data_IF_224910095123
#
_entry.id   IF_224910095123
#
_cell.length_a   1.000
_cell.length_b   1.000
_cell.length_c   1.000
_cell.angle_alpha   90.00
_cell.angle_beta   90.00
_cell.angle_gamma   90.00
#
_symmetry.space_group_name_H-M   'P 1'
#
loop_
_entity.id
_entity.type
_entity.pdbx_description
1 polymer ?
#
# COMPACT_ATOMS: atom_id res chain seq x y z
N UNK A 1 15.66 26.56 -26.34
CA UNK A 1 14.37 25.52 -25.74
C UNK A 1 14.08 24.57 -26.56
N UNK A 2 14.46 23.59 -25.83
CA UNK A 2 14.91 22.01 -26.45
C UNK A 2 13.60 21.71 -25.39
N UNK A 3 12.26 21.55 -25.31
CA UNK A 3 11.73 20.65 -24.30
C UNK A 3 12.68 19.00 -23.76
N UNK A 4 12.75 18.87 -23.00
CA UNK A 4 13.02 18.19 -21.97
C UNK A 4 12.49 16.83 -22.19
N UNK A 5 12.54 15.80 -22.40
CA UNK A 5 11.66 14.45 -23.04
C UNK A 5 11.47 13.91 -21.44
N UNK A 6 11.05 14.29 -20.66
CA UNK A 6 10.53 13.62 -19.47
C UNK A 6 9.12 12.69 -19.36
N UNK A 7 10.14 11.25 -19.62
CA UNK A 7 9.72 10.17 -19.61
C UNK A 7 9.15 9.86 -18.58
N UNK A 8 8.33 9.67 -18.05
CA UNK A 8 7.78 8.79 -16.62
C UNK A 8 8.39 7.59 -16.35
N UNK A 9 9.10 7.99 -15.01
CA UNK A 9 10.09 6.14 -14.81
C UNK A 9 8.43 5.56 -14.40
N UNK A 10 7.97 4.42 -15.02
CA UNK A 10 6.81 3.40 -14.45
C UNK A 10 7.17 2.58 -13.40
N UNK A 11 6.55 3.10 -12.30
CA UNK A 11 6.79 2.09 -10.99
C UNK A 11 5.92 1.24 -11.07
N UNK A 12 6.60 -0.25 -11.37
CA UNK A 12 5.64 -1.48 -10.98
C UNK A 12 6.22 -2.07 -12.27
N UNK A 13 7.65 -2.98 -12.23
CA UNK A 13 7.96 -3.43 -13.00
C UNK A 13 7.07 -5.29 -13.11
N UNK A 14 6.21 -5.14 -14.26
CA UNK A 14 5.38 -6.46 -14.44
C UNK A 14 6.31 -7.65 -13.99
N UNK A 15 5.88 -8.45 -13.74
CA UNK A 15 6.76 -9.72 -13.15
C UNK A 15 7.08 -10.18 -14.51
N UNK A 16 8.01 -10.66 -15.24
CA UNK A 16 7.74 -11.23 -16.41
C UNK A 16 7.38 -12.51 -17.21
N UNK A 17 7.15 -13.13 -16.01
CA UNK A 17 6.14 -14.84 -16.33
C UNK A 17 4.85 -13.90 -16.53
N UNK A 18 4.14 -12.69 -16.38
CA UNK A 18 3.22 -12.01 -17.75
C UNK A 18 3.22 -11.63 -18.33
N UNK A 19 4.72 -11.28 -19.07
CA UNK A 19 4.41 -10.77 -20.35
C UNK A 19 3.96 -12.24 -21.57
N UNK A 20 3.99 -13.24 -21.05
CA UNK A 20 3.96 -14.32 -22.44
C UNK A 20 2.20 -15.06 -22.20
N UNK A 21 1.57 -14.48 -20.80
CA UNK A 21 0.65 -14.94 -21.07
C UNK A 21 -0.67 -14.54 -21.76
N UNK A 22 -1.55 -15.17 -22.37
CA UNK A 22 -2.50 -15.46 -23.04
C UNK A 22 -4.02 -14.72 -22.08
N UNK A 23 -4.65 -13.48 -23.33
CA UNK A 23 -5.92 -12.83 -22.19
C UNK A 23 -6.44 -13.74 -21.64
N UNK A 24 -6.75 -14.80 -21.72
CA UNK A 24 -7.63 -15.72 -21.16
C UNK A 24 -7.44 -16.27 -20.04
N UNK A 25 -6.17 -16.51 -19.53
CA UNK A 25 -5.08 -16.66 -18.55
C UNK A 25 -5.04 -15.54 -17.96
N UNK A 26 -4.75 -14.04 -17.83
CA UNK A 26 -4.65 -13.06 -17.31
C UNK A 26 -6.71 -12.86 -16.68
N UNK A 27 -7.15 -12.59 -17.60
CA UNK A 27 -8.68 -12.37 -17.63
C UNK A 27 -8.70 -13.46 -15.69
N UNK A 28 -8.18 -14.99 -15.98
CA UNK A 28 -8.41 -15.95 -15.33
C UNK A 28 -7.79 -15.77 -13.54
N UNK A 29 -6.75 -14.92 -13.44
CA UNK A 29 -5.78 -14.21 -12.59
C UNK A 29 -6.40 -13.13 -11.95
N UNK A 30 -7.00 -12.48 -12.30
CA UNK A 30 -7.78 -11.18 -11.76
C UNK A 30 -9.58 -11.69 -11.28
N UNK A 31 -9.90 -12.86 -11.91
CA UNK A 31 -11.00 -13.54 -11.32
C UNK A 31 -10.62 -14.14 -10.31
N UNK A 32 -9.77 -15.02 -9.89
CA UNK A 32 -9.66 -15.94 -9.00
C UNK A 32 -8.66 -14.90 -7.68
N UNK A 33 -7.80 -13.78 -8.34
CA UNK A 33 -6.92 -13.93 -6.87
C UNK A 33 -7.06 -12.34 -6.96
N UNK A 34 -7.57 -11.31 -8.07
CA UNK A 34 -7.48 -9.87 -8.37
C UNK A 34 -9.21 -9.85 -7.21
N UNK A 35 -10.10 -10.42 -7.38
CA UNK A 35 -11.51 -10.46 -6.75
C UNK A 35 -11.34 -11.03 -4.95
N UNK A 36 -10.02 -12.14 -4.74
CA UNK A 36 -9.85 -12.35 -3.60
C UNK A 36 -8.83 -11.31 -2.81
N UNK A 37 -8.69 -10.06 -3.39
CA UNK A 37 -7.83 -9.07 -2.69
C UNK A 37 -5.88 -9.77 -2.51
N UNK A 38 -5.56 -10.83 -2.86
CA UNK A 38 -4.33 -11.60 -3.24
C UNK A 38 -3.29 -10.79 -4.34
N UNK A 39 -3.78 -9.87 -4.78
CA UNK A 39 -2.96 -9.41 -5.87
C UNK A 39 -3.24 -8.08 -5.30
N UNK A 40 -2.21 -7.18 -5.35
CA UNK A 40 -2.24 -5.84 -5.14
C UNK A 40 -3.07 -4.88 -6.09
N UNK A 41 -3.57 -3.74 -5.73
CA UNK A 41 -4.44 -2.58 -6.96
C UNK A 41 -3.49 -2.78 -8.09
N UNK A 42 -2.00 -2.24 -8.63
CA UNK A 42 -1.15 -1.40 -9.51
C UNK A 42 -1.35 -3.09 -10.21
N UNK A 43 -0.85 -3.99 -9.51
CA UNK A 43 -0.91 -5.58 -10.74
C UNK A 43 -2.47 -6.25 -10.82
N UNK A 44 -3.62 -5.94 -10.62
CA UNK A 44 -4.77 -5.98 -10.88
C UNK A 44 -5.20 -4.77 -11.82
N UNK A 45 -4.70 -3.76 -12.22
CA UNK A 45 -4.87 -3.13 -12.52
C UNK A 45 -3.79 -3.42 -14.43
N UNK A 46 -3.16 -3.55 -13.94
CA UNK A 46 -1.79 -4.14 -15.04
C UNK A 46 -2.36 -5.26 -15.69
N UNK A 47 -2.69 -6.22 -15.21
CA UNK A 47 -3.08 -7.64 -15.77
C UNK A 47 -4.34 -7.23 -16.71
N UNK A 48 -5.23 -6.64 -15.85
CA UNK A 48 -6.28 -5.98 -16.79
C UNK A 48 -6.28 -4.90 -17.99
N UNK A 49 -5.28 -4.06 -17.76
CA UNK A 49 -4.51 -3.10 -19.16
C UNK A 49 -4.50 -4.10 -20.02
N UNK A 50 -3.61 -5.48 -19.71
CA UNK A 50 -3.16 -6.10 -20.75
C UNK A 50 -3.33 -7.12 -21.50
N UNK A 51 -4.72 -7.33 -21.13
CA UNK A 51 -5.89 -8.73 -21.18
C UNK A 51 -6.82 -7.67 -22.33
N UNK A 52 -7.05 -5.94 -21.77
CA UNK A 52 -7.99 -5.54 -22.43
C UNK A 52 -6.97 -5.39 -24.13
N UNK A 53 -5.88 -4.85 -24.16
CA UNK A 53 -4.97 -4.99 -25.35
C UNK A 53 -5.04 -5.85 -26.02
N UNK A 54 -4.51 -7.22 -25.03
CA UNK A 54 -4.69 -8.58 -26.34
C UNK A 54 -6.18 -8.62 -26.90
N UNK A 55 -7.19 -8.19 -26.11
CA UNK A 55 -8.62 -8.52 -26.76
C UNK A 55 -9.19 -7.45 -27.72
N UNK A 56 -8.33 -6.18 -28.10
CA UNK A 56 -8.58 -4.90 -28.72
C UNK A 56 -9.17 -5.92 -30.25
N UNK A 57 -10.12 -5.68 -30.53
CA UNK A 57 -10.57 -5.86 -31.63
C UNK A 57 -11.07 -7.08 -31.98
N UNK A 58 -11.20 -8.18 -31.11
CA UNK A 58 -11.88 -9.42 -30.27
C UNK A 58 -13.50 -9.28 -30.47
N UNK A 59 -13.69 -10.39 -31.78
CA UNK A 59 -15.43 -10.69 -31.68
C UNK A 59 -15.64 -11.67 -30.75
N UNK A 60 -14.95 -12.16 -29.74
CA UNK A 60 -15.11 -13.24 -28.99
C UNK A 60 -15.99 -12.20 -27.71
N UNK A 61 -17.39 -12.76 -27.78
CA UNK A 61 -18.25 -12.32 -27.14
C UNK A 61 -18.00 -12.66 -25.56
N UNK A 62 -17.44 -13.92 -25.40
CA UNK A 62 -17.46 -14.69 -24.26
C UNK A 62 -15.77 -14.10 -23.30
N UNK A 63 -15.18 -13.46 -23.99
CA UNK A 63 -13.83 -13.43 -23.65
C UNK A 63 -14.20 -11.61 -23.55
N UNK A 64 -15.07 -10.84 -23.77
CA UNK A 64 -15.46 -9.94 -24.15
C UNK A 64 -16.12 -9.55 -22.60
N UNK A 65 -17.00 -10.43 -22.44
CA UNK A 65 -17.95 -10.48 -21.38
C UNK A 65 -17.57 -10.22 -19.77
N UNK A 66 -15.99 -11.58 -19.69
CA UNK A 66 -15.11 -11.66 -18.96
C UNK A 66 -14.69 -10.67 -18.64
N UNK A 67 -13.84 -9.78 -19.44
CA UNK A 67 -13.28 -8.84 -19.28
C UNK A 67 -13.67 -7.26 -18.61
N UNK A 68 -15.51 -7.49 -19.13
CA UNK A 68 -15.92 -6.72 -18.23
C UNK A 68 -16.55 -6.50 -16.85
N UNK A 69 -16.38 -7.93 -16.52
CA UNK A 69 -16.73 -8.38 -15.15
C UNK A 69 -14.99 -8.53 -14.55
N UNK A 70 -14.34 -8.52 -14.99
CA UNK A 70 -12.70 -7.74 -14.30
C UNK A 70 -12.56 -6.42 -14.22
N UNK A 71 -13.22 -5.74 -15.04
CA UNK A 71 -13.34 -4.27 -15.57
C UNK A 71 -14.07 -3.95 -13.42
N UNK A 72 -15.22 -4.23 -13.67
CA UNK A 72 -16.24 -3.99 -12.50
C UNK A 72 -15.19 -4.60 -10.91
N UNK A 73 -14.21 -5.80 -11.52
CA UNK A 73 -13.43 -6.04 -9.98
C UNK A 73 -12.28 -5.01 -9.90
N UNK A 74 -11.46 -4.51 -10.72
CA UNK A 74 -10.79 -3.45 -11.21
C UNK A 74 -11.45 -2.14 -10.72
N UNK A 75 -12.29 -1.51 -11.05
CA UNK A 75 -12.71 -0.43 -10.50
C UNK A 75 -13.37 -0.44 -9.05
N UNK A 76 -13.94 -1.60 -8.67
CA UNK A 76 -14.02 -1.46 -7.15
C UNK A 76 -13.07 -1.46 -6.39
N UNK A 77 -11.70 -2.17 -7.02
CA UNK A 77 -10.20 -1.88 -6.01
C UNK A 77 -9.80 -0.47 -6.18
N UNK A 78 -10.14 0.20 -7.45
CA UNK A 78 -9.87 1.42 -7.28
C UNK A 78 -10.67 2.70 -7.40
N UNK A 79 -12.05 2.59 -7.13
CA UNK A 79 -12.80 3.71 -6.63
C UNK A 79 -12.36 4.18 -5.51
N UNK A 80 -11.16 3.87 -4.47
CA UNK A 80 -10.95 4.64 -3.50
C UNK A 80 -11.81 4.52 -2.21
N UNK A 81 -11.52 5.15 -1.85
CA UNK A 81 -12.90 5.33 -0.33
C UNK A 81 -13.85 5.53 -0.22
N UNK A 82 -14.59 5.05 -0.77
CA UNK A 82 -16.33 6.12 -1.13
C UNK A 82 -16.35 6.98 0.02
N UNK A 83 -16.31 8.16 -0.56
CA UNK A 83 -16.61 9.70 0.20
C UNK A 83 -18.14 9.25 -0.05
N UNK A 84 -18.65 8.84 1.71
CA UNK A 84 -20.13 8.65 1.40
C UNK A 84 -20.75 10.37 1.81
N UNK A 85 -21.86 10.13 0.45
CA UNK A 85 -22.18 11.64 -0.22
C UNK A 85 -23.17 12.43 1.15
N UNK A 86 -23.36 11.70 2.20
CA UNK A 86 -24.45 12.39 3.07
C UNK A 86 -23.83 11.68 4.32
N UNK A 87 -23.21 13.07 5.48
CA UNK A 87 -23.11 13.11 6.13
C UNK A 87 -21.22 12.83 6.52
N UNK A 88 -20.79 13.19 5.51
CA UNK A 88 -19.47 13.74 4.93
C UNK A 88 -18.76 14.81 6.04
N UNK A 89 -17.67 13.85 6.81
CA UNK A 89 -17.17 15.00 7.88
C UNK A 89 -15.93 14.90 7.21
N UNK A 90 -15.17 15.84 7.04
CA UNK A 90 -13.53 16.49 6.66
C UNK A 90 -12.85 15.58 7.62
N UNK A 91 -12.71 15.73 8.36
CA UNK A 91 -12.29 15.51 10.16
C UNK A 91 -11.97 13.98 9.93
N UNK A 92 -13.48 12.50 9.72
CA UNK A 92 -13.48 11.69 9.82
C UNK A 92 -13.01 10.87 8.77
N UNK A 93 -12.88 11.46 7.27
CA UNK A 93 -12.47 11.28 6.03
C UNK A 93 -10.64 11.26 6.78
N UNK A 94 -10.31 12.41 6.86
CA UNK A 94 -8.63 12.47 7.26
C UNK A 94 -8.47 11.59 8.21
N UNK A 95 -9.02 10.91 9.51
CA UNK A 95 -9.08 10.80 9.83
C UNK A 95 -8.93 8.72 10.02
N UNK A 96 -9.34 8.36 8.41
CA UNK A 96 -9.74 6.95 8.03
C UNK A 96 -8.69 7.15 7.40
N UNK A 97 -8.23 8.01 6.82
CA UNK A 97 -7.22 8.23 5.39
C UNK A 97 -5.86 7.82 5.81
N UNK A 98 -5.66 8.63 7.03
CA UNK A 98 -4.83 8.42 8.13
C UNK A 98 -4.25 7.19 8.61
N UNK A 99 -5.40 6.71 9.25
CA UNK A 99 -5.64 5.51 10.23
C UNK A 99 -5.10 4.11 8.68
N UNK A 100 -5.31 4.34 7.77
CA UNK A 100 -4.40 3.34 6.18
C UNK A 100 -3.17 3.41 6.32
N UNK A 101 -2.99 4.75 6.12
CA UNK A 101 -1.59 4.99 6.39
C UNK A 101 -0.49 4.36 7.04
N UNK A 102 -0.72 4.85 8.41
CA UNK A 102 -0.06 4.30 9.68
C UNK A 102 0.11 2.86 9.53
N UNK A 103 -1.08 1.83 9.48
CA UNK A 103 -1.34 1.07 9.31
C UNK A 103 -0.65 -0.07 8.43
N UNK A 104 -0.14 0.87 7.27
CA UNK A 104 0.58 0.37 6.08
C UNK A 104 1.64 0.16 6.89
N UNK A 105 2.29 1.58 7.09
CA UNK A 105 3.71 1.85 7.75
C UNK A 105 4.27 0.69 8.80
N UNK A 106 2.80 0.69 9.50
CA UNK A 106 3.23 -0.56 10.74
C UNK A 106 3.80 -1.77 10.07
N UNK A 107 2.87 -1.88 9.38
CA UNK A 107 2.93 -3.71 8.44
C UNK A 107 4.33 -3.96 7.83
N UNK A 108 4.68 -2.32 7.44
CA UNK A 108 6.06 -2.78 6.41
C UNK A 108 7.20 -2.60 7.55
N UNK A 109 7.05 -1.53 8.69
CA UNK A 109 7.76 -2.13 9.19
C UNK A 109 8.33 -2.85 10.50
N UNK A 110 7.29 -3.88 10.55
CA UNK A 110 6.87 -5.12 11.06
C UNK A 110 6.74 -4.54 12.75
N UNK A 111 5.99 -3.41 13.10
CA UNK A 111 5.18 -3.02 14.37
C UNK A 111 6.07 -2.21 14.61
N UNK A 112 7.69 -1.94 13.98
CA UNK A 112 8.52 -0.90 14.53
C UNK A 112 8.02 0.65 14.50
N UNK A 113 7.32 1.39 15.27
CA UNK A 113 7.22 2.44 15.36
C UNK A 113 8.49 3.48 14.94
N UNK A 114 9.68 3.65 15.45
CA UNK A 114 10.43 4.47 14.61
C UNK A 114 10.50 3.90 13.36
N UNK A 115 10.77 2.87 12.78
CA UNK A 115 10.90 2.64 11.48
C UNK A 115 9.16 3.20 10.88
N UNK A 116 8.61 2.79 11.02
CA UNK A 116 7.36 3.33 10.26
C UNK A 116 6.72 5.10 10.29
N UNK A 117 7.27 5.94 11.52
CA UNK A 117 7.61 6.80 11.59
C UNK A 117 8.36 7.73 10.53
N UNK A 118 9.52 7.01 9.94
CA UNK A 118 10.06 7.14 9.19
C UNK A 118 9.43 7.33 7.97
N UNK A 119 8.79 6.05 7.62
CA UNK A 119 8.49 5.96 6.64
C UNK A 119 6.78 6.85 5.92
N UNK A 120 6.47 7.45 7.11
CA UNK A 120 5.05 8.16 6.64
C UNK A 120 6.28 9.84 6.97
N UNK A 121 7.13 10.31 7.19
CA UNK A 121 7.67 11.14 7.26
C UNK A 121 7.50 12.06 8.46
N UNK A 122 7.30 11.47 9.64
CA UNK A 122 7.07 12.03 11.00
C UNK A 122 7.89 11.54 11.92
N UNK A 123 7.73 12.31 13.43
CA UNK A 123 8.96 12.32 14.15
C UNK A 123 8.36 10.79 14.31
N UNK A 124 9.21 9.91 15.55
CA UNK A 124 8.79 8.86 16.38
C UNK A 124 7.61 9.34 17.64
N UNK A 125 8.19 10.58 18.07
CA UNK A 125 7.15 11.04 19.48
C UNK A 125 6.01 11.74 18.38
N UNK A 126 5.68 12.24 17.21
CA UNK A 126 4.49 12.46 16.90
C UNK A 126 3.57 11.38 16.50
N UNK A 127 3.89 10.47 16.15
CA UNK A 127 3.87 8.99 15.74
C UNK A 127 3.27 8.13 17.01
N UNK A 128 3.74 8.50 18.01
CA UNK A 128 3.17 7.79 18.94
C UNK A 128 2.13 8.63 19.68
N UNK A 129 2.34 10.01 19.64
CA UNK A 129 0.65 10.73 20.39
C UNK A 129 0.22 10.24 19.37
N UNK A 130 -0.26 10.53 17.87
CA UNK A 130 -1.23 10.00 17.60
C UNK A 130 -1.82 8.86 17.32
N UNK A 131 -1.22 7.96 17.46
CA UNK A 131 -1.17 6.26 17.93
C UNK A 131 -1.89 6.31 19.64
N UNK A 132 -1.56 7.32 20.37
CA UNK A 132 -2.51 6.88 21.86
C UNK A 132 -3.48 8.19 22.07
N UNK A 133 -3.90 8.82 21.13
CA UNK A 133 -4.79 9.45 21.33
C UNK A 133 -5.92 9.23 20.04
N UNK A 134 -6.07 9.46 18.82
CA UNK A 134 -6.87 9.05 17.66
C UNK A 134 -7.03 8.10 17.31
N UNK A 135 -5.84 7.19 17.47
CA UNK A 135 -5.78 5.85 16.66
C UNK A 135 -5.93 5.04 17.55
N UNK A 136 -5.98 4.58 18.57
CA UNK A 136 -5.67 3.52 20.15
C UNK A 136 -5.89 2.18 19.46
N UNK A 137 -6.86 2.20 18.57
CA UNK A 137 -6.86 0.78 17.81
C UNK A 137 -5.41 0.25 17.30
N UNK A 138 -5.27 1.10 16.48
CA UNK A 138 -3.96 0.69 16.09
C UNK A 138 -2.95 0.18 16.83
N UNK A 139 -2.81 0.94 18.47
CA UNK A 139 -1.84 0.37 18.75
C UNK A 139 -1.99 -0.86 19.53
N UNK A 140 -2.26 -1.62 18.77
CA UNK A 140 -2.15 -3.13 19.02
C UNK A 140 -1.22 -3.72 17.37
N UNK A 141 -0.76 -2.99 16.73
CA UNK A 141 -0.45 -3.37 15.76
C UNK A 141 1.24 -3.06 15.87
N UNK A 142 1.75 -2.30 16.90
CA UNK A 142 2.90 -2.01 17.30
C UNK A 142 3.39 -3.22 17.96
N UNK A 143 4.97 -3.59 17.56
CA UNK A 143 5.44 -4.50 18.44
C UNK A 143 5.95 -3.68 20.16
N UNK A 144 5.20 -4.59 21.17
CA UNK A 144 5.54 -3.84 22.65
C UNK A 144 6.56 -3.33 22.56
N UNK A 145 6.63 -1.89 23.47
CA UNK A 145 7.63 -1.56 24.32
C UNK A 145 8.60 -2.22 25.09
N UNK A 146 9.71 -2.85 24.72
CA UNK A 146 10.41 -3.27 25.85
C UNK A 146 11.37 -2.35 25.69
N UNK A 147 11.39 -2.27 27.58
CA UNK A 147 12.48 -1.59 28.53
C UNK A 147 13.72 -1.56 27.50
N UNK A 148 14.93 -0.61 27.09
CA UNK A 148 15.69 -0.82 26.82
C UNK A 148 16.67 -1.15 28.35
N UNK A 149 17.40 -2.26 27.87
CA UNK A 149 18.35 -2.44 29.24
C UNK A 149 19.41 -1.72 29.68
N UNK A 150 19.23 -0.87 30.67
CA UNK A 150 20.22 -0.01 30.72
C UNK A 150 21.64 -0.72 30.85
N UNK A 151 22.21 0.00 30.05
CA UNK A 151 24.40 -1.02 29.96
C UNK A 151 24.19 -0.79 31.32
N UNK A 152 25.15 -1.93 32.17
CA UNK A 152 25.02 -2.09 34.12
C UNK A 152 27.07 -1.55 33.53
N UNK A 153 27.47 -1.41 32.29
CA UNK A 153 28.77 -1.08 32.11
C UNK A 153 28.82 0.40 31.86
N UNK A 154 28.73 1.14 33.11
CA UNK A 154 29.44 3.03 33.46
C UNK A 154 30.85 2.67 33.01
N UNK A 155 31.50 3.17 32.13
CA UNK A 155 32.78 3.49 31.97
C UNK A 155 33.14 4.33 33.10
N UNK A 156 34.04 3.96 33.85
CA UNK A 156 34.33 4.65 35.14
C UNK A 156 35.82 5.33 34.38
N UNK A 157 34.94 6.63 34.42
CA UNK A 157 35.58 8.10 34.33
C UNK A 157 37.26 8.17 35.40
N UNK A 158 37.65 7.68 34.46
CA UNK A 158 39.47 7.68 35.07
C UNK A 158 39.72 8.54 35.97
N UNK A 159 39.95 8.24 37.41
CA UNK A 159 40.55 9.79 38.32
C UNK A 159 41.75 10.22 37.58
N UNK A 160 42.41 10.97 37.27
CA UNK A 160 43.69 11.51 37.05
C UNK A 160 43.63 12.44 37.95
N UNK A 161 44.23 12.45 39.11
CA UNK A 161 45.05 12.61 40.49
C UNK A 161 46.55 13.22 39.79
N UNK A 162 46.61 14.40 40.07
CA UNK A 162 47.88 15.24 40.20
C UNK A 162 48.67 15.89 38.99
#
# INVERSE_FOLDING_TARGET
MTLDDERPEEPGGVPASAEEQSAPALLKLIEEQGAAGTLDDSEVYALYRRADFLLQGSDDASALARLRDCARVVMRRLAGPEIESEGFNMYEAVLHFEARLIERALEEAGGSVTKAARLLGLTHQTLGTILNTRHKSLASKRTPVRKRLRSIFRESASVRRH
#
